data_IF_909024105516
#
_entry.id   IF_909024105516
#
_cell.length_a   1.000
_cell.length_b   1.000
_cell.length_c   1.000
_cell.angle_alpha   90.00
_cell.angle_beta   90.00
_cell.angle_gamma   90.00
#
_symmetry.space_group_name_H-M   'P 1'
#
loop_
_entity.id
_entity.type
_entity.pdbx_description
1 polymer ?
#
# COMPACT_ATOMS: atom_id res chain seq x y z
N UNK A 1 0.89 11.35 21.17
CA UNK A 1 -0.28 12.18 20.34
C UNK A 1 0.54 13.68 20.34
N UNK A 2 0.87 14.26 21.65
CA UNK A 2 1.46 15.60 21.16
C UNK A 2 2.63 15.56 20.70
N UNK A 3 3.85 14.60 20.75
CA UNK A 3 4.68 14.53 20.64
C UNK A 3 5.41 14.53 19.18
N UNK A 4 4.82 13.59 17.97
CA UNK A 4 4.71 13.74 17.01
C UNK A 4 4.28 14.64 16.05
N UNK A 5 3.51 15.63 15.95
CA UNK A 5 3.20 17.63 16.10
C UNK A 5 4.46 18.30 16.60
N UNK A 6 5.12 18.04 17.42
CA UNK A 6 6.07 19.18 17.86
C UNK A 6 7.75 18.37 16.79
N UNK A 7 7.69 17.48 16.34
CA UNK A 7 8.87 16.99 15.25
C UNK A 7 9.08 17.51 14.03
N UNK A 8 7.80 18.20 13.22
CA UNK A 8 7.77 18.56 12.06
C UNK A 8 7.48 20.16 11.91
N UNK A 9 7.23 20.45 13.39
CA UNK A 9 7.28 21.83 12.86
C UNK A 9 5.50 22.30 12.14
N UNK A 10 4.71 21.45 11.92
CA UNK A 10 3.38 21.66 11.35
C UNK A 10 2.73 22.26 12.25
N UNK A 11 2.05 23.05 11.79
CA UNK A 11 0.87 23.61 12.77
C UNK A 11 -0.46 22.88 11.55
N UNK A 12 -1.09 21.89 12.38
CA UNK A 12 -2.04 21.29 12.21
C UNK A 12 -3.58 21.70 12.81
N UNK A 13 -4.33 22.55 11.76
CA UNK A 13 -5.72 22.71 12.30
C UNK A 13 -6.39 21.97 13.04
N UNK A 14 -7.11 22.39 14.35
CA UNK A 14 -7.75 21.46 14.91
C UNK A 14 -8.75 20.76 14.64
N UNK A 15 -9.63 20.95 13.27
CA UNK A 15 -10.52 20.57 13.11
C UNK A 15 -10.10 19.61 11.98
N UNK A 16 -8.91 19.74 11.51
CA UNK A 16 -8.33 18.95 10.15
C UNK A 16 -8.11 17.37 11.40
N UNK A 17 -7.63 17.50 12.52
CA UNK A 17 -7.27 16.24 13.61
C UNK A 17 -8.46 16.07 13.93
N UNK A 18 -9.52 16.60 14.07
CA UNK A 18 -11.01 15.87 14.64
C UNK A 18 -11.61 14.94 13.25
N UNK A 19 -10.82 15.49 11.86
CA UNK A 19 -11.44 14.24 10.92
C UNK A 19 -10.91 13.27 10.88
N UNK A 20 -9.18 13.17 10.96
CA UNK A 20 -8.22 12.24 11.11
C UNK A 20 -9.13 11.00 12.13
N UNK A 21 -8.93 11.48 12.87
CA UNK A 21 -9.86 11.09 13.93
C UNK A 21 -11.20 10.07 13.67
N UNK A 22 -11.50 10.49 12.81
CA UNK A 22 -13.02 10.33 12.37
C UNK A 22 -12.84 8.94 11.27
N UNK A 23 -11.78 9.17 10.47
CA UNK A 23 -11.46 7.97 8.78
C UNK A 23 -11.43 6.77 9.46
N UNK A 24 -11.01 6.33 10.60
CA UNK A 24 -10.98 4.99 11.04
C UNK A 24 -12.14 4.34 11.14
N UNK A 25 -13.22 5.31 11.96
CA UNK A 25 -14.72 4.75 12.78
C UNK A 25 -15.39 4.52 11.14
N UNK A 26 -15.47 5.12 10.19
CA UNK A 26 -16.08 5.36 9.17
C UNK A 26 -15.32 4.71 8.01
N UNK A 27 -14.39 4.37 7.76
CA UNK A 27 -13.84 2.49 7.12
C UNK A 27 -14.01 1.78 7.31
N UNK A 28 -13.73 1.39 8.84
CA UNK A 28 -14.43 0.35 9.36
C UNK A 28 -15.92 -0.49 8.98
N UNK A 29 -16.86 1.06 9.80
CA UNK A 29 -18.06 0.62 9.50
C UNK A 29 -18.56 0.61 7.35
N UNK A 30 -18.09 1.08 6.61
CA UNK A 30 -18.55 0.89 5.59
C UNK A 30 -17.78 0.14 4.76
N UNK A 31 -16.67 -0.95 5.50
CA UNK A 31 -16.37 -1.98 5.04
C UNK A 31 -16.29 -3.53 5.58
N UNK A 32 -16.99 -3.30 7.08
CA UNK A 32 -17.00 -4.54 7.41
C UNK A 32 -17.55 -5.58 7.43
N UNK A 33 -18.69 -5.43 6.68
CA UNK A 33 -20.23 -6.64 5.63
C UNK A 33 -19.09 -7.34 5.24
N UNK A 34 -18.40 -6.70 4.01
CA UNK A 34 -17.24 -6.55 2.72
C UNK A 34 -16.78 -7.40 3.11
N UNK A 35 -16.05 -7.01 4.33
CA UNK A 35 -14.54 -7.95 4.62
C UNK A 35 -14.92 -9.33 5.61
N UNK A 36 -15.82 -9.48 6.20
CA UNK A 36 -16.67 -10.65 6.76
C UNK A 36 -16.71 -11.70 5.62
N UNK A 37 -17.23 -11.35 4.36
CA UNK A 37 -17.94 -11.71 3.34
C UNK A 37 -17.07 -12.77 2.61
N UNK A 38 -15.75 -11.63 2.45
CA UNK A 38 -14.30 -11.96 1.55
C UNK A 38 -13.98 -13.16 2.63
N UNK A 39 -13.66 -13.34 3.53
CA UNK A 39 -12.94 -13.85 4.59
C UNK A 39 -13.69 -15.01 4.84
N UNK A 40 -15.14 -15.52 4.74
CA UNK A 40 -15.50 -16.04 4.71
C UNK A 40 -15.17 -17.31 3.50
N UNK A 41 -15.90 -16.26 2.10
CA UNK A 41 -15.57 -17.04 0.82
C UNK A 41 -14.14 -17.64 0.39
N UNK A 42 -13.16 -16.52 0.68
CA UNK A 42 -11.75 -17.17 0.81
C UNK A 42 -11.41 -18.07 1.27
N UNK A 43 -12.14 -18.84 2.60
CA UNK A 43 -11.37 -20.01 3.32
C UNK A 43 -11.56 -21.15 2.63
N UNK A 44 -11.83 -21.82 1.51
CA UNK A 44 -11.64 -22.57 0.84
C UNK A 44 -10.39 -22.42 0.39
N UNK A 45 -9.92 -21.46 -0.38
CA UNK A 45 -8.73 -20.99 -1.11
C UNK A 45 -7.33 -21.69 -0.26
N UNK A 46 -7.74 -21.14 1.13
CA UNK A 46 -6.63 -21.05 2.18
C UNK A 46 -5.88 -23.15 2.35
N UNK A 47 -4.93 -22.71 1.54
CA UNK A 47 -3.89 -23.69 1.62
C UNK A 47 -2.86 -23.47 2.95
N UNK A 48 -2.26 -22.21 2.43
CA UNK A 48 -1.17 -21.50 3.14
C UNK A 48 -1.22 -20.64 4.33
N UNK A 49 -0.27 -20.32 4.94
CA UNK A 49 -0.39 -19.47 5.77
C UNK A 49 0.95 -18.17 5.62
N UNK A 50 0.82 -16.99 6.17
CA UNK A 50 2.08 -16.35 6.28
C UNK A 50 3.19 -17.20 7.19
N UNK A 51 2.60 -17.97 8.18
CA UNK A 51 3.54 -18.94 9.06
C UNK A 51 4.83 -19.79 8.01
N UNK A 52 3.97 -20.27 6.46
CA UNK A 52 4.53 -21.65 6.28
C UNK A 52 5.44 -20.40 4.52
N UNK A 53 5.57 -19.19 5.18
CA UNK A 53 6.55 -18.79 4.19
C UNK A 53 7.60 -18.72 4.51
N UNK A 54 8.23 -19.20 3.12
CA UNK A 54 10.11 -19.40 3.23
C UNK A 54 10.78 -18.44 2.90
N UNK A 55 11.83 -18.54 4.24
CA UNK A 55 12.87 -17.52 4.43
C UNK A 55 13.17 -17.18 2.94
N UNK A 56 13.89 -16.16 2.51
CA UNK A 56 14.67 -15.46 1.45
C UNK A 56 15.91 -16.43 1.14
N UNK A 57 15.62 -17.87 0.64
CA UNK A 57 16.77 -18.44 0.31
C UNK A 57 17.79 -17.70 -0.88
N UNK A 58 19.27 -18.05 -0.69
CA UNK A 58 20.69 -16.92 -1.37
C UNK A 58 20.38 -15.49 -1.44
N UNK A 59 19.97 -15.06 -0.60
CA UNK A 59 20.08 -13.61 -0.65
C UNK A 59 21.34 -13.23 0.10
N UNK A 60 22.31 -12.60 -0.22
CA UNK A 60 23.80 -11.81 0.13
C UNK A 60 23.09 -11.01 1.57
N UNK A 61 22.26 -10.15 1.79
CA UNK A 61 21.99 -9.40 2.54
C UNK A 61 20.58 -9.64 3.46
N UNK A 62 21.15 -9.39 4.41
CA UNK A 62 19.63 -9.36 5.83
C UNK A 62 18.72 -8.05 5.21
N UNK A 63 18.15 -7.32 3.99
CA UNK A 63 17.98 -6.02 4.12
C UNK A 63 16.66 -6.56 3.17
N UNK A 64 15.58 -5.57 3.18
CA UNK A 64 15.02 -5.65 2.08
C UNK A 64 14.52 -4.37 1.54
N UNK A 65 13.58 -3.99 0.43
CA UNK A 65 13.15 -3.04 0.04
C UNK A 65 12.10 -2.94 -0.22
N UNK A 66 10.91 -2.73 0.26
CA UNK A 66 9.14 -2.30 0.16
C UNK A 66 8.94 -1.77 -0.99
N UNK A 67 8.30 -1.87 -1.87
CA UNK A 67 8.03 -0.87 -3.15
C UNK A 67 6.55 -0.70 -3.37
N UNK A 68 6.05 0.36 -2.73
CA UNK A 68 4.81 0.62 -2.40
C UNK A 68 4.94 1.62 -4.01
N UNK A 69 3.36 2.09 -4.30
CA UNK A 69 2.99 2.44 -5.68
C UNK A 69 3.01 4.04 -5.93
N UNK A 70 3.17 4.78 -4.69
CA UNK A 70 3.37 5.83 -5.13
C UNK A 70 4.45 6.42 -6.63
N UNK A 71 3.94 8.27 -6.77
CA UNK A 71 4.43 8.62 -7.98
C UNK A 71 5.76 8.85 -7.57
N UNK A 72 6.10 8.91 -6.47
CA UNK A 72 7.90 9.01 -6.38
C UNK A 72 8.62 7.98 -7.56
N UNK A 73 7.98 6.93 -7.54
CA UNK A 73 8.74 5.62 -8.12
C UNK A 73 8.98 5.98 -9.93
N UNK A 74 7.97 6.91 -10.38
CA UNK A 74 7.95 7.30 -11.76
C UNK A 74 9.30 8.65 -11.63
N UNK A 75 8.88 9.37 -11.12
CA UNK A 75 9.35 11.31 -10.60
C UNK A 75 10.60 10.48 -10.76
N UNK A 76 11.10 9.77 -9.54
CA UNK A 76 12.71 9.95 -8.84
C UNK A 76 13.23 8.34 -9.80
N UNK A 77 12.51 7.92 -11.10
CA UNK A 77 13.13 6.44 -11.99
C UNK A 77 13.14 5.45 -10.67
N UNK A 78 13.06 5.01 -9.89
CA UNK A 78 13.40 4.41 -8.71
C UNK A 78 13.87 2.53 -8.68
N UNK A 79 13.07 2.46 -9.65
CA UNK A 79 13.06 0.79 -10.31
C UNK A 79 14.15 0.55 -10.81
N UNK A 80 15.00 1.76 -11.87
CA UNK A 80 15.87 1.15 -12.19
C UNK A 80 16.86 1.65 -11.60
N UNK A 81 16.93 2.51 -10.68
CA UNK A 81 18.37 2.78 -9.59
C UNK A 81 18.45 1.39 -9.05
N UNK A 82 17.53 1.26 -8.38
CA UNK A 82 17.68 -0.04 -7.44
C UNK A 82 18.13 -1.25 -8.95
N UNK A 83 17.40 -1.90 -9.62
CA UNK A 83 17.71 -2.56 -10.63
C UNK A 83 19.31 -2.62 -10.53
N UNK A 84 20.04 -1.24 -11.60
CA UNK A 84 21.09 -0.80 -11.08
C UNK A 84 22.30 -0.66 -10.78
N UNK A 85 22.01 -0.40 -9.20
CA UNK A 85 22.43 -0.82 -7.96
C UNK A 85 23.03 -1.91 -8.03
N UNK A 86 22.27 -3.25 -8.56
CA UNK A 86 23.02 -4.46 -8.19
C UNK A 86 21.88 -5.13 -7.30
N UNK A 87 21.28 -4.25 -6.13
CA UNK A 87 20.95 -4.79 -5.48
C UNK A 87 20.66 -6.47 -4.79
N UNK A 88 20.48 -7.07 -3.44
CA UNK A 88 20.97 -8.54 -4.27
C UNK A 88 20.44 -9.16 -2.51
N UNK A 89 19.61 -7.84 -1.80
CA UNK A 89 18.73 -7.84 -0.86
C UNK A 89 17.38 -8.48 -1.51
N UNK A 90 16.33 -8.81 -0.16
CA UNK A 90 14.80 -9.16 -0.22
C UNK A 90 14.08 -7.88 -0.99
N UNK A 91 13.15 -8.17 -2.10
CA UNK A 91 12.73 -7.02 -2.71
C UNK A 91 11.29 -7.39 -2.68
N UNK A 92 10.11 -6.94 -2.16
CA UNK A 92 8.84 -7.06 -1.66
C UNK A 92 7.83 -6.07 -2.09
N UNK A 93 7.12 -6.21 -3.37
CA UNK A 93 6.14 -5.13 -4.38
C UNK A 93 4.71 -5.54 -3.53
N UNK A 94 4.34 -4.42 -3.29
CA UNK A 94 2.32 -4.29 -3.10
C UNK A 94 1.87 -4.79 -4.91
N UNK A 95 0.72 -4.81 -4.69
CA UNK A 95 -0.10 -5.20 -5.74
C UNK A 95 0.07 -4.33 -6.78
N UNK A 96 0.04 -2.63 -6.48
CA UNK A 96 0.16 -1.62 -7.03
C UNK A 96 1.41 -1.92 -7.67
N UNK A 97 1.98 -2.06 -7.51
CA UNK A 97 3.83 -1.76 -7.67
C UNK A 97 4.15 -3.01 -8.61
N UNK A 98 3.53 -3.94 -8.33
CA UNK A 98 4.14 -5.61 -9.02
C UNK A 98 4.29 -5.20 -10.56
N UNK A 99 3.52 -5.00 -11.50
CA UNK A 99 3.52 -5.08 -13.04
C UNK A 99 4.60 -3.89 -12.85
N UNK A 100 4.80 -2.53 -12.55
CA UNK A 100 5.54 -1.84 -12.59
C UNK A 100 7.21 -2.78 -12.41
N UNK A 101 7.05 -2.97 -11.37
CA UNK A 101 8.86 -4.16 -11.43
C UNK A 101 8.52 -4.82 -12.53
N UNK A 102 7.70 -5.69 -12.83
CA UNK A 102 8.00 -6.53 -14.18
C UNK A 102 8.66 -5.77 -15.42
N UNK A 103 7.66 -4.62 -15.85
CA UNK A 103 7.81 -3.77 -16.69
C UNK A 103 9.37 -3.13 -16.41
N UNK A 104 10.25 -2.96 -15.56
CA UNK A 104 11.55 -2.50 -15.02
C UNK A 104 12.28 -3.83 -15.35
N UNK A 105 11.95 -5.01 -15.51
CA UNK A 105 13.19 -6.29 -15.05
C UNK A 105 13.38 -6.49 -13.84
N UNK A 106 12.37 -5.93 -12.88
CA UNK A 106 12.99 -5.63 -11.59
C UNK A 106 11.82 -7.20 -10.82
N UNK A 107 12.30 -8.80 -10.29
CA UNK A 107 11.54 -9.31 -10.34
C UNK A 107 11.52 -9.68 -8.56
N UNK A 108 9.69 -9.12 -7.74
CA UNK A 108 10.01 -9.32 -6.80
C UNK A 108 10.41 -10.35 -6.01
N UNK A 109 10.84 -10.48 -5.03
CA UNK A 109 10.81 -12.33 -4.35
C UNK A 109 9.17 -12.53 -3.35
N UNK A 110 8.46 -11.48 -3.11
CA UNK A 110 7.28 -11.69 -2.56
C UNK A 110 6.34 -10.14 -3.24
N UNK A 111 4.97 -10.65 -3.17
CA UNK A 111 4.01 -9.80 -3.64
C UNK A 111 2.73 -9.70 -2.55
N UNK A 112 2.66 -8.49 -2.02
CA UNK A 112 1.50 -8.33 -0.72
C UNK A 112 0.50 -7.77 -1.22
N UNK A 113 -0.94 -8.28 -1.03
CA UNK A 113 -1.59 -7.41 -1.49
C UNK A 113 -2.92 -7.26 0.01
N UNK A 114 -3.81 -6.38 0.08
CA UNK A 114 -4.52 -5.84 1.21
C UNK A 114 -5.85 -5.55 1.10
N UNK A 115 -5.70 -4.79 -0.25
CA UNK A 115 -7.34 -4.07 -0.83
C UNK A 115 -8.34 -5.04 -1.07
N UNK A 116 -9.86 -5.01 -0.14
CA UNK A 116 -11.02 -5.80 -0.63
C UNK A 116 -11.44 -5.04 -1.59
N UNK A 117 -11.41 -4.17 -2.57
CA UNK A 117 -11.90 -3.90 -4.02
C UNK A 117 -11.15 -4.17 -4.62
N UNK A 118 -12.67 -5.18 -5.39
CA UNK A 118 -12.37 -5.47 -6.93
C UNK A 118 -12.11 -4.82 -8.06
N UNK A 119 -12.09 -3.45 -8.24
CA UNK A 119 -12.20 -2.97 -9.17
C UNK A 119 -10.14 -2.66 -9.24
N UNK A 120 -9.84 -2.46 -8.26
CA UNK A 120 -8.22 -2.50 -8.39
C UNK A 120 -7.63 -3.45 -9.35
N UNK A 121 -8.11 -4.33 -9.27
CA UNK A 121 -7.44 -5.73 -9.98
C UNK A 121 -6.93 -5.70 -11.64
N UNK A 122 -7.45 -4.49 -11.83
CA UNK A 122 -6.93 -3.93 -13.70
C UNK A 122 -5.36 -3.88 -13.66
N UNK A 123 -5.34 -2.53 -12.69
CA UNK A 123 -3.62 -2.09 -12.44
C UNK A 123 -2.79 -3.34 -11.76
N UNK A 124 -3.33 -4.38 -11.03
CA UNK A 124 -2.15 -4.77 -10.37
C UNK A 124 -1.99 -6.33 -10.87
N UNK A 125 -3.15 -7.01 -11.86
CA UNK A 125 -2.94 -8.30 -11.86
C UNK A 125 -3.28 -8.64 -13.34
N UNK A 126 -4.18 -7.44 -14.19
CA UNK A 126 -4.48 -7.67 -15.01
C UNK A 126 -6.13 -8.35 -15.10
N UNK A 127 -7.42 -7.89 -15.82
CA UNK A 127 -8.43 -8.73 -15.46
C UNK A 127 -9.21 -8.83 -16.90
N UNK A 128 -9.29 -9.97 -16.76
CA UNK A 128 -9.67 -10.85 -18.12
C UNK A 128 -11.17 -10.44 -18.62
N UNK A 129 -12.10 -9.90 -17.44
CA UNK A 129 -13.66 -9.60 -17.56
C UNK A 129 -13.55 -8.42 -17.25
N UNK A 130 -13.16 -7.45 -17.65
CA UNK A 130 -12.78 -5.83 -17.37
C UNK A 130 -14.12 -5.34 -18.05
N UNK A 131 -14.27 -5.69 -19.60
CA UNK A 131 -14.86 -4.94 -20.61
C UNK A 131 -16.52 -5.23 -19.95
N UNK A 132 -16.67 -6.75 -19.15
CA UNK A 132 -17.85 -7.20 -18.55
C UNK A 132 -18.29 -6.16 -16.93
N UNK A 133 -17.13 -6.33 -16.69
CA UNK A 133 -17.39 -5.69 -15.15
C UNK A 133 -17.67 -3.88 -15.33
N UNK A 134 -16.97 -3.48 -16.28
CA UNK A 134 -17.50 -2.28 -16.77
C UNK A 134 -18.88 -1.64 -16.62
N UNK A 135 -19.55 -2.67 -17.39
CA UNK A 135 -20.78 -2.42 -17.79
C UNK A 135 -21.79 -2.76 -15.81
N UNK A 136 -21.18 -3.30 -14.81
CA UNK A 136 -22.20 -2.74 -13.60
C UNK A 136 -20.97 -2.17 -12.52
N UNK A 137 -20.04 -1.87 -13.01
CA UNK A 137 -19.04 -1.09 -11.72
C UNK A 137 -19.22 0.80 -11.79
N UNK A 138 -19.98 1.21 -10.46
CA UNK A 138 -20.18 2.46 -10.46
C UNK A 138 -19.09 3.22 -10.43
N UNK A 139 -18.07 2.70 -9.49
CA UNK A 139 -16.39 3.43 -9.53
C UNK A 139 -16.24 3.76 -10.81
N UNK A 140 -16.41 3.53 -12.26
CA UNK A 140 -16.12 4.06 -13.36
C UNK A 140 -16.96 5.19 -13.77
N UNK A 141 -18.32 4.91 -13.41
CA UNK A 141 -19.58 5.98 -13.53
C UNK A 141 -19.32 7.50 -12.34
N UNK A 142 -18.82 6.82 -11.34
CA UNK A 142 -18.30 7.85 -10.62
C UNK A 142 -16.94 9.10 -10.93
N UNK A 143 -15.93 8.39 -11.44
CA UNK A 143 -15.07 9.13 -11.90
C UNK A 143 -14.78 9.77 -13.49
N UNK A 144 -16.12 10.20 -13.99
CA UNK A 144 -16.51 10.26 -15.23
C UNK A 144 -15.28 10.62 -15.75
N UNK A 145 -15.19 9.19 -16.44
CA UNK A 145 -13.84 8.77 -17.19
C UNK A 145 -14.20 8.99 -18.25
N UNK A 146 -13.19 9.74 -19.28
CA UNK A 146 -13.48 10.37 -21.01
C UNK A 146 -13.23 9.11 -21.42
N UNK A 147 -13.52 8.85 -22.69
CA UNK A 147 -13.33 7.78 -23.80
C UNK A 147 -12.03 7.20 -24.16
N UNK A 148 -11.36 8.28 -23.99
CA UNK A 148 -9.90 8.35 -24.11
C UNK A 148 -9.13 7.27 -22.82
N UNK A 149 -9.56 7.92 -21.49
CA UNK A 149 -9.34 7.01 -20.65
C UNK A 149 -9.40 5.69 -20.78
N UNK A 150 -10.66 5.30 -21.05
CA UNK A 150 -11.53 4.09 -21.04
C UNK A 150 -10.30 2.94 -22.13
N UNK A 151 -10.37 3.73 -23.50
CA UNK A 151 -9.29 3.07 -24.10
C UNK A 151 -7.82 2.67 -23.59
N UNK A 152 -7.37 3.78 -23.13
CA UNK A 152 -5.82 3.53 -22.54
C UNK A 152 -6.02 2.51 -21.19
N UNK A 153 -7.27 2.59 -21.11
CA UNK A 153 -7.25 1.68 -19.44
C UNK A 153 -7.33 -0.22 -20.28
N UNK A 154 -8.12 0.25 -21.42
CA UNK A 154 -8.35 -0.98 -21.96
C UNK A 154 -6.78 -2.04 -22.43
N UNK A 155 -6.49 -0.92 -23.24
CA UNK A 155 -4.81 -0.85 -23.44
C UNK A 155 -3.47 -2.13 -22.55
N UNK A 156 -3.50 -0.75 -21.42
CA UNK A 156 -2.49 -0.98 -20.42
C UNK A 156 -3.28 -2.38 -19.50
N UNK A 157 -4.40 -2.82 -19.51
CA UNK A 157 -5.08 -4.14 -19.13
C UNK A 157 -4.77 -5.05 -19.90
N UNK A 158 -4.56 -5.17 -21.38
CA UNK A 158 -4.46 -6.53 -22.29
C UNK A 158 -2.66 -6.48 -21.43
N UNK A 159 -1.51 -5.16 -21.60
CA UNK A 159 -0.55 -5.88 -21.30
C UNK A 159 -0.15 -6.13 -19.93
N UNK A 160 -0.86 -5.79 -18.99
CA UNK A 160 -0.96 -6.23 -17.60
C UNK A 160 -1.46 -7.85 -17.47
N UNK A 161 -2.17 -8.53 -18.27
CA UNK A 161 -3.19 -9.61 -18.58
C UNK A 161 -1.14 -10.50 -18.66
N UNK A 162 -1.10 -9.91 -19.96
CA UNK A 162 -0.02 -10.59 -20.23
C UNK A 162 0.62 -10.94 -19.80
N UNK A 163 1.41 -9.99 -19.36
CA UNK A 163 2.71 -9.50 -18.20
C UNK A 163 2.83 -10.50 -16.67
N UNK A 164 1.39 -10.27 -15.91
CA UNK A 164 0.93 -11.22 -15.33
C UNK A 164 1.41 -13.04 -15.56
N UNK A 165 0.49 -12.77 -16.88
CA UNK A 165 0.46 -14.56 -16.94
C UNK A 165 1.60 -15.35 -17.72
N UNK A 166 2.73 -14.35 -17.47
CA UNK A 166 4.10 -15.35 -17.84
C UNK A 166 4.88 -15.09 -16.80
N UNK A 167 4.67 -14.03 -16.00
CA UNK A 167 5.81 -13.61 -14.56
C UNK A 167 5.02 -14.61 -13.05
N UNK A 168 3.95 -14.04 -13.30
CA UNK A 168 2.97 -14.37 -12.39
C UNK A 168 3.23 -16.22 -11.81
N UNK A 169 3.32 -17.02 -12.47
CA UNK A 169 3.15 -18.79 -11.75
C UNK A 169 4.33 -18.74 -11.03
N UNK A 170 3.79 -19.21 -10.04
CA UNK A 170 4.82 -19.82 -8.76
C UNK A 170 5.19 -18.37 -7.81
N UNK A 171 4.78 -17.19 -8.14
CA UNK A 171 5.81 -16.19 -7.46
C UNK A 171 4.52 -15.90 -6.11
N UNK A 172 5.28 -15.99 -5.23
CA UNK A 172 5.27 -15.93 -3.81
C UNK A 172 4.24 -14.88 -3.73
N UNK A 173 2.89 -15.11 -2.73
CA UNK A 173 1.66 -14.11 -3.46
C UNK A 173 2.03 -14.11 -1.53
N UNK A 174 1.63 -12.82 -0.84
CA UNK A 174 0.99 -12.69 0.69
C UNK A 174 -0.29 -11.87 0.41
N UNK A 175 -1.28 -12.39 0.61
CA UNK A 175 -2.59 -12.73 0.37
C UNK A 175 -3.39 -12.48 1.64
N UNK A 176 -4.36 -10.85 1.51
CA UNK A 176 -5.33 -10.71 2.58
C UNK A 176 -6.35 -11.85 2.93
N UNK A 177 -6.86 -12.30 3.84
CA UNK A 177 -7.89 -12.76 3.79
C UNK A 177 -9.59 -12.12 3.10
N UNK A 178 -9.11 -11.23 3.43
CA UNK A 178 -10.36 -9.91 2.53
C UNK A 178 -10.39 -9.78 1.19
N UNK A 179 -9.45 -10.31 0.18
CA UNK A 179 -9.31 -10.35 -0.95
C UNK A 179 -10.21 -10.32 -1.78
N UNK A 180 -10.93 -9.34 -2.60
CA UNK A 180 -12.25 -9.64 -3.20
C UNK A 180 -12.23 -10.75 -4.50
N UNK A 181 -13.25 -11.62 -4.21
CA UNK A 181 -13.58 -12.89 -5.45
C UNK A 181 -12.81 -12.70 -6.76
N UNK A 182 -13.06 -12.05 -7.90
CA UNK A 182 -11.88 -11.92 -8.68
C UNK A 182 -11.04 -11.67 -8.60
N UNK A 183 -10.08 -10.96 -7.77
CA UNK A 183 -8.40 -11.48 -7.58
C UNK A 183 -8.18 -12.79 -7.28
N UNK A 184 -8.89 -13.37 -6.30
CA UNK A 184 -8.56 -14.49 -5.89
C UNK A 184 -8.29 -15.66 -6.91
N UNK A 185 -9.52 -15.32 -7.43
CA UNK A 185 -10.02 -16.58 -9.01
C UNK A 185 -8.81 -15.82 -9.86
N UNK A 186 -8.65 -14.54 -10.04
CA UNK A 186 -7.21 -14.30 -11.17
C UNK A 186 -5.95 -14.87 -10.44
N UNK A 187 -5.77 -14.88 -9.21
CA UNK A 187 -4.48 -15.75 -8.55
C UNK A 187 -4.38 -17.04 -8.67
N UNK A 188 -5.73 -17.23 -8.62
CA UNK A 188 -5.76 -19.29 -8.80
C UNK A 188 -5.50 -19.14 -10.10
N UNK A 189 -5.97 -18.71 -11.44
CA UNK A 189 -5.76 -18.95 -12.68
C UNK A 189 -4.42 -19.09 -13.13
N UNK A 190 -3.57 -17.80 -12.64
CA UNK A 190 -2.11 -17.85 -12.83
C UNK A 190 -1.10 -18.65 -12.45
N UNK A 191 -1.47 -19.48 -11.52
CA UNK A 191 -1.02 -19.82 -10.69
C UNK A 191 0.15 -19.26 -9.91
N UNK A 192 -0.04 -18.02 -8.76
CA UNK A 192 0.60 -17.76 -7.70
C UNK A 192 0.78 -18.80 -6.35
N UNK A 193 1.33 -19.02 -6.01
CA UNK A 193 2.07 -19.43 -4.47
C UNK A 193 1.62 -18.62 -2.99
N UNK A 194 0.24 -18.58 -2.96
CA UNK A 194 -0.31 -17.59 -2.04
C UNK A 194 -0.25 -18.31 -0.54
N UNK A 195 -0.35 -17.27 0.33
CA UNK A 195 0.03 -17.78 1.76
C UNK A 195 -0.79 -16.44 2.45
N UNK A 196 -1.50 -17.08 2.94
CA UNK A 196 -2.65 -16.02 3.66
C UNK A 196 -2.65 -15.82 4.78
N UNK A 197 -3.07 -14.69 5.05
CA UNK A 197 -3.19 -13.88 6.36
C UNK A 197 -4.77 -13.33 6.80
N UNK A 198 -4.88 -12.56 7.72
CA UNK A 198 -5.87 -11.95 8.53
C UNK A 198 -5.63 -10.61 9.01
N UNK A 199 -6.14 -9.52 8.11
CA UNK A 199 -5.79 -8.38 8.49
C UNK A 199 -6.30 -7.81 10.18
N UNK A 200 -5.42 -7.02 10.83
CA UNK A 200 -5.79 -6.33 12.43
C UNK A 200 -6.32 -5.77 11.79
N UNK A 201 -7.57 -5.14 12.32
CA UNK A 201 -8.48 -3.74 11.73
C UNK A 201 -9.04 -3.31 13.00
N UNK A 202 -9.11 -3.73 14.16
CA UNK A 202 -9.52 -3.79 15.26
C UNK A 202 -8.56 -3.99 16.12
N UNK A 203 -9.58 -3.76 17.54
CA UNK A 203 -8.69 -4.84 19.04
C UNK A 203 -9.65 -6.14 18.96
N UNK A 204 -8.80 -7.01 18.78
CA UNK A 204 -9.81 -7.93 18.96
C UNK A 204 -10.23 -8.89 20.07
N UNK A 205 -9.63 -8.12 21.09
CA UNK A 205 -10.17 -8.71 22.68
C UNK A 205 -11.72 -7.77 23.04
N UNK A 206 -12.09 -6.94 22.04
CA UNK A 206 -13.44 -6.84 22.27
C UNK A 206 -13.98 -7.99 21.63
N UNK A 207 -15.25 -7.96 22.24
CA UNK A 207 -16.84 -8.90 21.87
C UNK A 207 -16.63 -9.09 20.31
N UNK A 208 -17.15 -7.88 19.76
CA UNK A 208 -17.73 -7.24 18.45
C UNK A 208 -16.17 -7.43 17.47
N UNK A 209 -15.62 -7.72 17.46
CA UNK A 209 -14.09 -7.32 17.09
C UNK A 209 -13.95 -8.24 15.58
N UNK A 210 -14.22 -7.39 14.54
CA UNK A 210 -13.74 -8.12 13.07
C UNK A 210 -12.66 -8.67 12.99
N UNK A 211 -11.61 -8.29 13.75
CA UNK A 211 -10.55 -8.74 13.11
C UNK A 211 -10.41 -10.51 13.95
N UNK A 212 -11.10 -10.14 15.27
CA UNK A 212 -11.72 -11.56 16.53
C UNK A 212 -12.38 -12.50 15.60
N UNK A 213 -13.76 -11.88 14.66
CA UNK A 213 -14.65 -12.44 13.51
C UNK A 213 -14.16 -13.28 12.43
N UNK A 214 -13.10 -12.87 12.00
CA UNK A 214 -12.34 -13.45 10.42
C UNK A 214 -10.91 -14.53 11.64
N UNK A 215 -10.14 -14.64 12.42
CA UNK A 215 -9.74 -15.18 12.85
C UNK A 215 -10.19 -16.01 13.24
N UNK A 216 -11.16 -16.03 13.89
CA UNK A 216 -12.40 -17.24 14.33
C UNK A 216 -12.91 -17.96 12.98
N UNK A 217 -13.18 -17.47 12.31
CA UNK A 217 -13.03 -17.93 10.72
C UNK A 217 -12.33 -19.04 9.64
N UNK A 218 -11.32 -18.43 9.52
CA UNK A 218 -10.49 -18.42 8.87
C UNK A 218 -9.65 -19.38 9.02
N UNK A 219 -9.04 -19.29 10.64
CA UNK A 219 -7.90 -19.82 11.85
C UNK A 219 -6.80 -19.05 10.99
N UNK A 220 -6.74 -18.08 10.85
CA UNK A 220 -4.97 -17.11 9.69
C UNK A 220 -4.58 -16.70 10.97
N UNK A 221 -3.12 -16.58 10.72
CA UNK A 221 -2.45 -15.49 11.81
C UNK A 221 -2.77 -13.67 11.42
N UNK A 222 -3.27 -13.36 12.25
CA UNK A 222 -3.30 -11.51 12.03
C UNK A 222 -2.05 -11.21 11.78
N UNK A 223 -1.87 -10.10 11.08
CA UNK A 223 -1.03 -8.84 10.89
C UNK A 223 -1.32 -7.56 11.12
N UNK A 224 -0.77 -6.25 11.49
CA UNK A 224 -1.27 -5.58 11.31
C UNK A 224 -0.62 -4.35 10.18
N UNK A 225 -1.96 -3.98 9.36
CA UNK A 225 -1.95 -3.65 8.30
C UNK A 225 -1.03 -1.98 8.29
N UNK A 226 -1.12 -1.21 9.58
CA UNK A 226 -1.55 0.49 9.60
C UNK A 226 -1.91 1.04 8.65
N UNK A 227 -2.65 0.84 7.65
CA UNK A 227 -3.52 1.21 6.97
C UNK A 227 -3.20 1.30 5.56
N UNK A 228 -2.14 0.77 5.32
CA UNK A 228 -2.00 1.00 3.73
C UNK A 228 -1.27 -0.48 3.49
N UNK A 229 -1.16 -1.15 2.35
CA UNK A 229 -0.48 -2.65 1.57
C UNK A 229 1.11 -1.86 1.94
N UNK A 230 1.75 -1.00 1.24
CA UNK A 230 2.74 -0.82 2.18
C UNK A 230 3.24 -0.75 3.35
N UNK A 231 2.50 -0.33 4.50
CA UNK A 231 2.90 -0.44 5.86
C UNK A 231 2.23 -2.26 6.15
N UNK A 232 1.55 -2.61 5.50
CA UNK A 232 1.45 -4.25 6.01
C UNK A 232 2.77 -5.06 5.34
N UNK A 233 3.39 -4.08 4.48
CA UNK A 233 4.59 -5.03 3.88
C UNK A 233 5.64 -5.08 4.30
N UNK A 234 6.11 -3.77 5.10
CA UNK A 234 6.86 -3.51 5.51
C UNK A 234 6.88 -3.88 7.28
N UNK A 235 5.74 -4.41 7.57
CA UNK A 235 5.38 -4.77 8.61
C UNK A 235 6.00 -6.78 8.44
N UNK A 236 5.39 -7.05 7.52
CA UNK A 236 5.28 -8.79 6.56
C UNK A 236 6.55 -8.94 6.95
N UNK A 237 8.18 -7.70 6.17
CA UNK A 237 9.50 -7.83 6.23
C UNK A 237 9.93 -8.19 7.62
N UNK A 238 9.46 -7.01 8.70
CA UNK A 238 10.06 -6.74 9.74
C UNK A 238 9.60 -8.46 10.86
N UNK A 239 8.53 -9.03 11.08
CA UNK A 239 7.68 -9.75 11.63
C UNK A 239 7.93 -10.82 11.45
N UNK A 240 7.72 -10.99 9.84
CA UNK A 240 7.30 -12.21 8.99
C UNK A 240 8.93 -13.39 8.81
N UNK A 241 9.36 -11.97 7.87
CA UNK A 241 10.55 -12.44 7.71
C UNK A 241 11.61 -12.23 8.29
N UNK A 242 11.53 -11.55 9.57
CA UNK A 242 12.47 -10.85 10.45
C UNK A 242 13.38 -10.47 9.99
N UNK A 243 13.61 -9.83 8.79
CA UNK A 243 14.51 -8.66 8.42
C UNK A 243 14.59 -7.71 9.15
N UNK A 244 15.95 -6.87 9.73
CA UNK A 244 16.14 -5.50 11.02
C UNK A 244 16.45 -4.87 9.85
N UNK A 245 16.78 -4.94 8.86
CA UNK A 245 17.26 -3.44 7.83
C UNK A 245 15.73 -3.47 6.65
N UNK A 246 15.42 -2.71 6.63
CA UNK A 246 13.95 -2.25 5.65
C UNK A 246 14.11 -0.86 4.98
N UNK A 247 14.11 -0.98 3.08
CA UNK A 247 13.94 0.64 3.01
C UNK A 247 12.75 0.51 2.74
N UNK A 248 11.93 1.68 2.56
CA UNK A 248 10.56 1.78 2.11
C UNK A 248 11.00 2.48 0.60
N UNK A 249 10.19 2.34 -0.89
CA UNK A 249 10.06 3.72 -1.96
C UNK A 249 8.68 3.47 -1.96
N UNK A 250 7.74 5.10 -2.78
CA UNK A 250 7.14 4.91 -3.22
C UNK A 250 6.09 5.13 -2.42
N UNK A 251 6.37 5.64 -1.04
CA UNK A 251 5.37 5.85 -0.10
C UNK A 251 5.18 7.11 0.38
N UNK A 252 4.65 7.34 -0.44
CA UNK A 252 4.82 9.05 -0.55
C UNK A 252 3.46 9.53 0.39
N UNK A 253 2.58 9.06 0.64
CA UNK A 253 1.98 8.81 1.67
C UNK A 253 1.37 10.91 1.25
N UNK A 254 1.27 11.28 0.26
CA UNK A 254 1.28 12.62 -0.32
C UNK A 254 1.17 13.06 -1.65
N UNK A 255 0.87 14.59 -1.84
CA UNK A 255 0.95 14.83 -3.36
C UNK A 255 1.94 15.44 -3.42
N UNK A 256 2.77 15.50 -4.58
CA UNK A 256 4.12 16.69 -4.81
C UNK A 256 3.14 18.61 -5.03
N UNK A 257 3.80 19.03 -4.38
CA UNK A 257 3.07 20.62 -3.91
C UNK A 257 2.67 21.24 -5.91
N UNK A 258 3.93 21.01 -6.51
CA UNK A 258 3.94 21.76 -7.73
C UNK A 258 3.31 20.99 -9.31
N UNK A 259 2.19 19.90 -8.59
CA UNK A 259 1.16 19.22 -9.50
C UNK A 259 -0.21 19.05 -8.50
N UNK A 260 -1.24 19.47 -9.62
CA UNK A 260 -2.52 20.04 -8.70
C UNK A 260 -3.04 18.31 -9.04
N UNK A 261 -2.30 17.41 -8.95
CA UNK A 261 -3.83 15.96 -9.00
C UNK A 261 -4.13 16.13 -7.72
N UNK A 262 -3.86 16.71 -6.47
CA UNK A 262 -4.81 16.83 -5.61
C UNK A 262 -5.86 16.95 -5.60
N UNK A 263 -6.22 18.19 -6.08
CA UNK A 263 -7.19 18.66 -7.06
C UNK A 263 -8.22 17.74 -7.60
N UNK A 264 -7.87 16.29 -7.78
CA UNK A 264 -8.49 15.49 -8.61
C UNK A 264 -9.14 14.35 -7.83
N UNK A 265 -8.50 14.77 -6.56
CA UNK A 265 -9.12 13.44 -5.86
C UNK A 265 -10.30 13.77 -5.08
N UNK A 266 -10.90 12.23 -4.68
CA UNK A 266 -12.29 12.28 -4.06
C UNK A 266 -12.35 13.09 -2.92
N UNK A 267 -11.15 13.00 -2.11
CA UNK A 267 -11.31 13.49 -0.79
C UNK A 267 -11.29 15.34 -1.27
N UNK A 268 -10.63 15.75 -1.81
CA UNK A 268 -10.65 17.23 -1.86
C UNK A 268 -12.12 17.37 -2.45
N UNK A 269 -12.95 16.75 -3.24
CA UNK A 269 -13.87 17.56 -3.48
C UNK A 269 -14.99 16.91 -2.36
N UNK A 270 -15.15 16.08 -1.85
CA UNK A 270 -15.55 15.53 -0.66
C UNK A 270 -15.08 16.87 0.59
N UNK A 271 -13.65 17.38 0.49
CA UNK A 271 -13.56 18.30 1.63
C UNK A 271 -14.20 19.86 1.04
N UNK A 272 -13.64 19.84 0.16
CA UNK A 272 -14.42 21.02 -0.30
C UNK A 272 -15.95 21.16 -0.55
N UNK A 273 -16.99 20.25 -0.50
CA UNK A 273 -18.31 20.28 -0.35
C UNK A 273 -18.61 20.64 1.53
N UNK A 274 -17.64 20.13 2.41
CA UNK A 274 -17.82 20.28 3.87
C UNK A 274 -17.54 21.52 4.34
N UNK A 275 -16.50 22.10 3.77
CA UNK A 275 -15.45 23.14 4.20
C UNK A 275 -15.56 24.58 3.49
N UNK A 276 -16.33 24.78 2.30
CA UNK A 276 -15.58 25.21 1.29
C UNK A 276 -14.11 25.95 1.01
N UNK A 277 -14.52 26.15 -0.48
CA UNK A 277 -13.04 26.13 -1.14
C UNK A 277 -11.94 27.10 -0.52
N UNK A 278 -12.56 28.03 -0.05
CA UNK A 278 -11.71 28.85 0.87
C UNK A 278 -11.26 28.63 1.61
N UNK A 279 -11.44 27.25 2.39
CA UNK A 279 -10.57 26.70 3.49
C UNK A 279 -10.20 25.51 3.75
N UNK A 280 -10.34 25.03 1.78
CA UNK A 280 -10.32 24.00 2.14
C UNK A 280 -8.08 23.27 1.98
N UNK A 281 -7.87 24.40 1.62
CA UNK A 281 -5.83 24.29 1.80
C UNK A 281 -5.07 24.43 3.30
N UNK A 282 -6.24 24.47 4.50
CA UNK A 282 -6.33 24.18 6.05
C UNK A 282 -6.31 22.87 5.83
N UNK A 283 -7.06 22.10 5.23
CA UNK A 283 -7.29 20.20 5.17
C UNK A 283 -5.95 19.62 3.90
N UNK A 284 -5.34 20.55 4.03
CA UNK A 284 -3.92 19.76 3.05
C UNK A 284 -2.78 20.26 3.47
N UNK A 285 -2.15 20.01 4.55
CA UNK A 285 -0.98 20.50 5.38
C UNK A 285 -0.15 20.16 4.59
N UNK A 286 1.10 20.95 4.75
CA UNK A 286 2.29 21.25 3.61
C UNK A 286 3.81 20.38 4.37
N UNK A 287 4.66 19.45 4.11
CA UNK A 287 5.98 18.96 4.54
C UNK A 287 6.87 19.15 3.50
N UNK A 288 7.63 19.47 4.31
CA UNK A 288 9.27 19.82 3.39
C UNK A 288 9.99 18.80 3.56
N UNK A 289 10.31 17.84 2.54
CA UNK A 289 11.34 16.89 2.35
C UNK A 289 12.60 17.02 2.91
N UNK A 290 13.32 16.60 3.80
CA UNK A 290 14.51 17.26 4.22
C UNK A 290 15.66 17.09 3.44
N UNK A 291 15.84 15.68 2.16
CA UNK A 291 17.16 16.15 1.86
C UNK A 291 16.59 17.05 0.36
N UNK A 292 15.69 16.97 -0.48
CA UNK A 292 15.50 18.04 -1.35
C UNK A 292 15.11 18.97 -1.34
N UNK A 293 13.98 19.50 -0.44
CA UNK A 293 13.76 20.78 0.27
C UNK A 293 12.35 20.79 -0.75
N UNK A 294 12.07 19.61 -0.99
CA UNK A 294 10.74 20.00 -1.82
C UNK A 294 9.49 19.86 -1.30
N UNK A 295 8.20 20.47 -1.51
CA UNK A 295 7.02 20.65 -1.10
C UNK A 295 6.51 19.34 -1.19
N UNK A 296 5.67 18.98 -0.26
CA UNK A 296 4.49 17.77 -0.50
C UNK A 296 3.40 18.15 0.35
N UNK A 297 2.09 17.99 -0.10
CA UNK A 297 0.55 18.30 0.74
C UNK A 297 0.44 16.85 1.61
N UNK A 298 -0.17 16.65 2.20
CA UNK A 298 -0.55 15.52 2.84
C UNK A 298 -2.43 15.65 2.98
N UNK A 299 -3.21 14.91 2.89
CA UNK A 299 -4.84 15.00 3.40
C UNK A 299 -4.97 13.84 4.64
N UNK A 300 -6.27 14.25 4.91
CA UNK A 300 -6.40 13.54 6.45
C UNK A 300 -6.63 11.89 6.54
N UNK A 301 -6.49 11.30 5.13
CA UNK A 301 -6.56 10.05 5.16
C UNK A 301 -5.03 9.66 4.93
N UNK A 302 -4.36 9.82 4.02
CA UNK A 302 -2.84 10.11 3.82
C UNK A 302 -1.79 10.27 5.38
N UNK A 303 -2.25 11.10 6.25
CA UNK A 303 -2.15 11.64 7.21
C UNK A 303 -2.13 10.67 8.56
N UNK A 304 -3.43 10.16 8.49
CA UNK A 304 -3.58 9.32 9.37
C UNK A 304 -2.50 7.41 9.31
N UNK A 305 -2.39 7.44 7.45
CA UNK A 305 -1.60 6.42 7.29
C UNK A 305 0.07 6.71 7.78
N UNK A 306 0.28 7.80 7.35
CA UNK A 306 1.43 8.05 7.94
C UNK A 306 1.65 8.13 9.65
N UNK A 307 0.75 8.62 10.45
CA UNK A 307 0.66 8.64 12.16
C UNK A 307 0.62 6.90 12.09
N UNK A 308 0.06 6.16 12.13
CA UNK A 308 -0.04 4.83 11.99
C UNK A 308 1.80 4.08 11.49
N UNK A 309 1.71 4.83 10.75
CA UNK A 309 3.20 4.04 10.51
C UNK A 309 4.70 4.71 11.70
N UNK A 310 4.68 5.56 11.74
CA UNK A 310 5.10 6.02 12.55
C UNK A 310 4.77 5.48 14.19
N UNK A 311 3.86 5.21 14.24
CA UNK A 311 3.48 4.17 16.03
C UNK A 311 4.19 2.91 15.80
N UNK A 312 3.67 2.62 14.51
CA UNK A 312 4.52 1.10 14.15
C UNK A 312 6.04 1.30 14.63
N UNK A 313 6.55 2.15 13.95
CA UNK A 313 7.96 1.89 14.13
C UNK A 313 8.02 2.41 15.93
N UNK A 314 7.54 3.27 16.14
CA UNK A 314 7.71 3.57 17.45
C UNK A 314 7.90 2.15 18.56
N UNK A 315 6.90 1.99 18.22
CA UNK A 315 6.33 0.32 18.86
C UNK A 315 7.19 -0.84 19.02
N UNK A 316 7.70 -0.39 17.61
CA UNK A 316 8.46 -1.99 17.28
C UNK A 316 10.02 -1.57 17.61
N UNK A 317 10.25 -0.46 17.99
CA UNK A 317 11.77 0.23 18.26
C UNK A 317 12.42 -0.12 17.25
N UNK A 318 11.94 -0.27 16.06
CA UNK A 318 13.42 -0.38 14.38
C UNK A 318 12.98 0.95 13.74
N UNK A 319 14.10 0.94 13.06
CA UNK A 319 14.45 1.92 12.01
C UNK A 319 13.83 1.81 10.78
N UNK A 320 13.09 2.79 9.91
CA UNK A 320 12.46 2.74 8.38
C UNK A 320 14.26 3.86 7.34
N UNK A 321 14.49 3.35 6.50
CA UNK A 321 15.16 3.91 5.36
C UNK A 321 13.56 4.71 4.64
N UNK A 322 13.58 5.69 4.84
CA UNK A 322 12.75 6.20 3.25
C UNK A 322 13.96 6.57 2.37
N UNK A 323 13.97 5.77 1.36
CA UNK A 323 14.33 6.33 -0.06
C UNK A 323 13.13 6.26 -1.35
N UNK A 324 12.25 7.03 -0.70
CA UNK A 324 11.41 7.70 -1.55
C UNK A 324 11.56 8.53 -2.72
N UNK A 325 12.76 9.47 -2.20
CA UNK A 325 13.23 11.15 -2.62
C UNK A 325 12.14 11.45 -2.06
N UNK A 326 11.21 11.48 -1.49
CA UNK A 326 9.81 12.79 -1.39
C UNK A 326 8.90 12.05 -0.68
N UNK A 327 7.67 12.79 -0.54
CA UNK A 327 7.01 12.31 0.51
C UNK A 327 6.54 13.11 1.53
N UNK A 328 5.61 12.47 2.71
CA UNK A 328 5.44 12.94 3.76
C UNK A 328 5.79 12.32 4.68
N UNK A 329 6.40 10.87 4.70
CA UNK A 329 6.69 10.10 5.75
C UNK A 329 8.16 10.07 6.26
N UNK A 330 8.39 10.80 6.76
CA UNK A 330 9.31 11.69 7.72
C UNK A 330 9.29 11.83 9.17
N UNK A 331 9.93 12.07 10.17
CA UNK A 331 9.62 11.96 11.68
C UNK A 331 10.71 10.96 12.09
N UNK A 332 10.34 10.55 13.44
CA UNK A 332 11.11 9.88 14.55
C UNK A 332 11.50 8.44 14.26
N UNK A 333 12.77 7.53 14.12
CA UNK A 333 12.79 6.33 13.49
C UNK A 333 12.73 6.35 11.88
N UNK A 334 12.92 7.20 11.26
CA UNK A 334 13.20 7.39 10.11
C UNK A 334 14.14 7.84 9.35
N UNK A 335 14.84 7.72 8.33
CA UNK A 335 15.95 8.12 8.18
C UNK A 335 15.95 8.10 6.32
N UNK A 336 15.95 9.35 6.29
CA UNK A 336 15.79 9.56 4.50
C UNK A 336 17.02 9.53 3.70
N UNK A 337 17.24 8.28 2.87
CA UNK A 337 18.41 8.63 2.55
C UNK A 337 18.14 8.04 0.76
N UNK A 338 19.35 8.12 -0.01
CA UNK A 338 19.43 8.27 -1.61
C UNK A 338 19.36 6.33 -1.44
N UNK A 339 18.58 5.91 -2.41
CA UNK A 339 18.22 4.37 -2.49
C UNK A 339 19.34 3.37 -2.93
N UNK A 340 20.74 4.33 -3.41
CA UNK A 340 22.18 3.78 -3.78
C UNK A 340 22.79 3.74 -2.36
N UNK A 341 22.74 4.46 -1.58
CA UNK A 341 23.32 4.48 -0.12
C UNK A 341 22.59 3.08 0.33
N UNK A 342 21.69 3.41 0.67
CA UNK A 342 21.14 1.85 1.17
C UNK A 342 21.58 0.90 0.83
N UNK A 343 21.75 0.41 -0.85
CA UNK A 343 21.67 -0.74 -1.54
C UNK A 343 23.54 -0.45 -1.40
N UNK A 344 24.21 0.24 -1.03
CA UNK A 344 25.96 0.02 -0.96
C UNK A 344 26.01 -0.50 0.46
N UNK A 345 25.22 0.24 1.44
CA UNK A 345 25.04 -0.62 2.77
C UNK A 345 24.91 -1.87 2.73
N UNK A 346 24.17 -2.27 2.26
CA UNK A 346 23.86 -4.12 2.26
C UNK A 346 23.72 -4.56 1.08
N UNK A 347 24.42 -4.70 0.01
CA UNK A 347 24.98 -5.70 -0.80
C UNK A 347 25.92 -6.65 -0.23
#
# INVERSE_FOLDING_TARGET
>A
RKMINDFTGININPEFEKLVDKITSIGLNWHSKTILENSKNNKKFITKTIRDVPTPIGKKSESAIVISAGPSLYKNNILSRIKDSGYEGTIIAIDGSYVRCIKADLEPDYILTLDPHPTRMLSWFGDPNFEKNLEDDDYFSRQDLDVAFRNNSNEENRKNISLVNQHGKGKKLVICSTAPKNVVERIVDVGFDAYWWAPLVDNPEKPESLTRMMVKETKLPAMNTGGTVGTAAWVFALTTLKIPKIAVVGMDLGYYADDTSYLQTQTYYELKDKVGEENIHEYFPEFVYPSTGEHFYTDPTYYWYRNNMLDLISSSGSMVYNCTGGGTLIGPGIECIEIEEFCELNN
#
